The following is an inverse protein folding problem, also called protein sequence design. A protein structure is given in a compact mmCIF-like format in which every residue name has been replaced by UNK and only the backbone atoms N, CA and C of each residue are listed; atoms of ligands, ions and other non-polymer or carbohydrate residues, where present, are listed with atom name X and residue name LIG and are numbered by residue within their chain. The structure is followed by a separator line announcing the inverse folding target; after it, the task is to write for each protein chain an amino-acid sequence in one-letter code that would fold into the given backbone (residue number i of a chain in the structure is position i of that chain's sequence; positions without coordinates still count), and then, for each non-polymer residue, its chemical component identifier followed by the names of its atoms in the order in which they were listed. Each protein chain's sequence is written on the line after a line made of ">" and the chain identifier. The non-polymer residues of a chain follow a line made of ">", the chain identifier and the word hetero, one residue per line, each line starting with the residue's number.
data_IF_190973809639
#
_entry.id   IF_190973809639
#
_cell.length_a   1.000
_cell.length_b   1.000
_cell.length_c   1.000
_cell.angle_alpha   90.00
_cell.angle_beta   90.00
_cell.angle_gamma   90.00
#
_symmetry.space_group_name_H-M   'P 1'
#
loop_
_entity.id
_entity.type
_entity.pdbx_description
1 polymer ?
#
# COMPACT_ATOMS: atom_id res chain seq x y z
N UNK A 1 -2.05 4.29 19.98
CA UNK A 1 -1.04 4.97 19.06
C UNK A 1 -2.37 5.00 17.38
N UNK A 2 -2.75 5.61 16.95
CA UNK A 2 -3.05 6.08 15.73
C UNK A 2 -1.87 5.45 14.74
N UNK A 3 -1.98 5.06 13.97
CA UNK A 3 -1.17 4.86 12.69
C UNK A 3 -1.65 5.64 11.34
N UNK A 4 -0.20 7.06 11.30
CA UNK A 4 -1.05 8.35 10.42
C UNK A 4 -0.37 7.36 9.52
N UNK A 5 -0.78 7.33 8.13
CA UNK A 5 -0.30 6.80 6.61
C UNK A 5 0.44 8.07 5.91
N UNK A 6 -0.11 9.68 5.78
CA UNK A 6 0.72 10.41 5.64
C UNK A 6 1.76 10.89 6.19
N UNK A 7 2.04 11.10 7.33
CA UNK A 7 3.11 11.27 8.26
C UNK A 7 4.10 10.16 8.02
N UNK A 8 3.73 8.84 7.92
CA UNK A 8 4.68 7.28 7.76
C UNK A 8 5.38 8.24 6.19
N UNK A 9 4.16 8.61 4.99
CA UNK A 9 5.00 8.68 3.65
C UNK A 9 6.52 9.69 4.01
N UNK A 10 5.75 11.03 4.96
CA UNK A 10 6.70 11.85 4.87
C UNK A 10 7.96 11.68 5.63
N UNK A 11 8.04 10.41 6.48
CA UNK A 11 9.23 9.69 7.17
C UNK A 11 10.20 9.47 5.68
N UNK A 12 9.38 8.41 5.03
CA UNK A 12 9.88 7.55 4.08
C UNK A 12 10.56 9.13 2.78
N UNK A 13 9.81 9.83 2.44
CA UNK A 13 10.72 10.58 1.86
C UNK A 13 11.84 11.09 2.20
N UNK A 14 11.91 11.61 3.62
CA UNK A 14 12.68 12.16 4.17
C UNK A 14 14.75 10.90 4.39
N UNK A 15 13.91 9.55 4.16
CA UNK A 15 15.06 8.34 4.41
C UNK A 15 15.83 8.87 2.88
N UNK A 16 17.30 9.10 3.63
CA UNK A 16 18.11 9.17 2.88
C UNK A 16 18.23 7.82 1.40
N UNK A 17 18.23 7.90 0.04
CA UNK A 17 18.84 7.27 -1.13
C UNK A 17 19.86 6.34 -0.30
N UNK A 18 19.60 5.00 0.10
CA UNK A 18 20.59 3.99 -0.16
C UNK A 18 20.59 3.56 1.85
N UNK A 19 19.70 3.85 2.44
CA UNK A 19 19.83 3.61 4.19
C UNK A 19 19.59 2.12 4.59
N UNK A 20 18.97 0.98 3.26
CA UNK A 20 18.82 0.07 3.65
C UNK A 20 20.25 -1.03 3.80
N UNK A 21 21.15 -0.93 3.16
CA UNK A 21 22.87 -1.61 2.27
C UNK A 21 22.72 -0.75 1.05
N UNK A 22 22.61 0.53 0.75
CA UNK A 22 23.09 0.85 -0.49
C UNK A 22 21.57 1.01 -1.59
N UNK A 23 20.43 0.14 -1.09
CA UNK A 23 19.58 -0.06 -2.14
C UNK A 23 18.39 1.19 -1.02
N UNK A 24 16.99 1.60 -2.07
CA UNK A 24 16.57 2.09 -2.14
C UNK A 24 16.41 3.52 -2.45
N UNK A 25 15.74 3.74 -3.90
CA UNK A 25 15.29 4.45 -4.90
C UNK A 25 14.47 5.83 -4.12
N UNK A 26 14.62 7.10 -4.19
CA UNK A 26 14.00 8.36 -3.18
C UNK A 26 12.36 7.81 -3.89
N UNK A 27 11.20 8.22 -3.00
CA UNK A 27 9.96 8.07 -3.38
C UNK A 27 9.88 8.71 -4.23
N UNK A 28 8.78 7.80 -5.80
CA UNK A 28 8.79 9.22 -6.92
C UNK A 28 7.14 9.99 -6.02
N UNK A 29 7.55 10.81 -6.81
CA UNK A 29 6.44 11.73 -7.02
C UNK A 29 4.66 11.21 -7.20
N UNK A 30 4.90 10.32 -8.39
CA UNK A 30 3.58 9.64 -8.72
C UNK A 30 3.23 8.81 -7.94
N UNK A 31 4.35 8.02 -7.00
CA UNK A 31 3.84 6.92 -6.04
C UNK A 31 3.40 7.90 -4.83
N UNK A 32 3.63 8.81 -4.39
CA UNK A 32 3.50 9.28 -3.48
C UNK A 32 1.74 9.79 -3.72
N UNK A 33 1.79 10.34 -4.75
CA UNK A 33 -0.05 11.22 -4.92
C UNK A 33 -0.46 9.89 -4.80
N UNK A 34 -0.05 8.61 -5.55
CA UNK A 34 -1.51 7.36 -5.89
C UNK A 34 -1.19 6.81 -4.48
N UNK A 35 -0.50 6.80 -3.48
CA UNK A 35 -0.96 6.58 -1.78
C UNK A 35 -1.65 7.78 -1.20
N UNK A 36 -1.70 8.84 -1.46
CA UNK A 36 -2.30 9.67 -0.94
C UNK A 36 -3.98 9.85 -0.91
N UNK A 37 -4.00 9.57 -2.48
CA UNK A 37 -5.39 9.40 -3.42
C UNK A 37 -6.07 8.16 -2.65
N UNK A 38 -4.92 6.88 -2.63
CA UNK A 38 -5.23 5.36 -1.70
C UNK A 38 -5.88 5.64 -0.39
N UNK A 39 -5.42 6.74 0.24
CA UNK A 39 -5.41 6.47 1.94
C UNK A 39 -6.81 7.71 1.74
N UNK A 40 -6.97 8.68 1.60
CA UNK A 40 -8.13 9.26 1.12
C UNK A 40 -9.56 8.43 0.85
N UNK A 41 -9.15 7.46 -0.17
CA UNK A 41 -10.28 6.64 -0.34
C UNK A 41 -10.32 5.84 0.79
N UNK A 42 -9.55 4.77 1.25
CA UNK A 42 -9.68 3.77 2.46
C UNK A 42 -10.60 4.84 3.47
N UNK A 43 -9.55 6.27 4.38
CA UNK A 43 -10.46 6.90 5.17
C UNK A 43 -11.89 7.43 4.67
N UNK A 44 -12.70 7.74 3.52
CA UNK A 44 -13.89 7.85 2.69
C UNK A 44 -14.63 6.40 3.17
N UNK A 45 -14.20 5.02 2.96
CA UNK A 45 -15.02 3.96 3.20
C UNK A 45 -14.77 3.59 4.42
N UNK A 46 -13.83 4.36 5.50
CA UNK A 46 -13.95 4.12 7.13
C UNK A 46 -13.29 2.56 7.10
N UNK A 47 -11.99 2.41 6.02
CA UNK A 47 -11.04 1.20 6.15
C UNK A 47 -9.70 1.31 7.23
N UNK A 48 -9.45 0.66 7.65
CA UNK A 48 -8.57 0.87 8.69
C UNK A 48 -7.08 1.64 7.90
N UNK A 49 -6.22 2.11 8.94
CA UNK A 49 -5.03 2.88 7.68
C UNK A 49 -4.09 1.78 7.86
N UNK A 50 -3.39 1.39 6.80
CA UNK A 50 -2.26 0.44 6.64
C UNK A 50 -1.38 0.59 7.53
N UNK A 51 -0.36 -0.34 7.90
CA UNK A 51 0.98 -0.07 8.33
C UNK A 51 1.73 -0.09 6.82
N UNK A 52 2.69 1.29 6.65
CA UNK A 52 3.23 1.79 5.03
C UNK A 52 4.82 1.89 5.36
N UNK A 53 5.20 1.01 4.37
CA UNK A 53 6.71 1.02 4.44
C UNK A 53 7.30 1.22 2.93
N UNK A 54 8.32 1.24 2.51
CA UNK A 54 9.15 1.75 1.25
C UNK A 54 9.07 0.59 0.38
N UNK A 55 9.09 0.09 -0.87
CA UNK A 55 8.85 -1.20 -1.20
C UNK A 55 10.65 -1.33 -1.89
N UNK A 56 10.70 -1.97 -1.97
CA UNK A 56 12.55 -2.53 -2.87
C UNK A 56 12.06 -1.67 -3.96
N UNK A 57 11.72 -1.36 -4.98
CA UNK A 57 11.45 -0.98 -6.47
C UNK A 57 11.48 0.84 -6.03
N UNK A 58 11.58 0.90 -4.72
CA UNK A 58 10.58 2.01 -4.74
C UNK A 58 9.44 2.99 -4.98
N UNK A 59 8.71 2.06 -4.82
CA UNK A 59 7.49 1.83 -4.84
C UNK A 59 6.57 2.18 -3.10
N UNK A 60 5.29 2.10 -2.86
CA UNK A 60 5.23 2.29 -1.46
C UNK A 60 3.75 0.98 -1.33
N UNK A 61 4.65 0.39 -0.17
CA UNK A 61 3.88 -1.03 0.25
C UNK A 61 2.71 -1.07 1.79
N UNK A 62 1.39 -0.68 1.39
CA UNK A 62 0.53 -0.56 2.62
C UNK A 62 0.18 -1.77 2.81
N UNK A 63 0.24 -2.42 3.85
CA UNK A 63 -0.24 -3.85 4.79
C UNK A 63 -0.91 -3.33 5.70
N UNK A 64 -2.25 -4.52 5.93
CA UNK A 64 -2.93 -5.23 6.92
C UNK A 64 -2.90 -6.46 7.28
N UNK A 65 -3.28 -6.54 8.77
CA UNK A 65 -3.51 -7.62 9.04
C UNK A 65 -5.32 -7.83 10.20
N UNK A 66 -5.95 -8.66 9.25
CA UNK A 66 -7.66 -9.27 9.12
C UNK A 66 -7.80 -10.46 9.65
N UNK A 67 -7.64 -10.56 10.77
CA UNK A 67 -7.88 -12.09 11.18
C UNK A 67 -6.46 -13.22 10.71
N UNK A 68 -7.05 -14.03 10.38
CA UNK A 68 -5.20 -14.87 9.52
C UNK A 68 -5.14 -13.98 8.45
N UNK A 69 -5.86 -13.48 7.74
CA UNK A 69 -5.19 -12.43 6.20
C UNK A 69 -4.55 -11.38 6.60
N UNK A 70 -3.07 -11.78 5.99
CA UNK A 70 -2.20 -11.03 5.64
C UNK A 70 -2.66 -10.27 3.80
N UNK A 71 -2.70 -8.98 4.32
CA UNK A 71 -3.36 -8.09 2.88
C UNK A 71 -2.25 -7.10 2.58
N UNK A 72 -1.68 -7.03 1.22
CA UNK A 72 -0.90 -5.94 1.23
C UNK A 72 -1.07 -5.49 -0.56
N UNK A 73 -0.64 -4.52 -0.40
CA UNK A 73 -1.27 -3.56 -1.52
C UNK A 73 0.18 -2.72 -1.91
N UNK A 74 1.13 -2.79 -3.11
CA UNK A 74 2.18 -1.94 -3.20
C UNK A 74 1.85 -1.22 -4.55
N UNK A 75 2.09 0.11 -4.64
CA UNK A 75 2.10 1.23 -5.05
C UNK A 75 3.29 1.57 -5.64
N UNK A 76 3.53 1.54 -7.60
CA UNK A 76 4.40 1.69 -7.70
C UNK A 76 4.01 2.99 -9.05
N UNK A 77 4.82 3.43 -9.89
CA UNK A 77 4.69 4.42 -10.42
C UNK A 77 3.54 4.36 -11.58
N UNK A 78 3.18 3.12 -12.06
CA UNK A 78 2.66 2.64 -13.61
C UNK A 78 1.38 1.90 -12.93
N UNK A 79 1.69 1.35 -12.09
CA UNK A 79 1.25 -0.19 -11.81
C UNK A 79 0.74 -0.34 -10.18
N UNK A 80 -0.08 -1.40 -9.53
CA UNK A 80 -0.37 -1.84 -8.50
C UNK A 80 -0.88 -3.22 -8.56
N UNK A 81 -0.14 -3.52 -7.47
CA UNK A 81 -0.10 -5.11 -7.11
C UNK A 81 -0.75 -5.37 -5.53
N UNK A 82 -1.68 -6.00 -5.39
CA UNK A 82 -2.12 -6.68 -4.13
C UNK A 82 -2.23 -7.81 -3.70
N UNK A 83 -2.33 -8.53 -2.83
CA UNK A 83 -2.45 -9.94 -2.39
C UNK A 83 -2.75 -10.25 -1.17
N UNK A 84 -3.15 -11.04 -0.59
CA UNK A 84 -3.85 -11.40 0.41
C UNK A 84 -3.52 -12.75 0.34
N UNK A 85 -2.94 -13.49 1.70
CA UNK A 85 -2.56 -14.59 2.33
C UNK A 85 -3.35 -14.98 3.90
N UNK A 86 -4.09 -16.35 3.66
CA UNK A 86 -5.11 -16.39 4.63
C UNK A 86 -3.75 -17.73 5.38
N UNK A 87 -3.48 -17.38 6.61
CA UNK A 87 -2.25 -18.07 7.55
C UNK A 87 -2.49 -19.03 7.88
N UNK A 88 -3.27 -19.44 8.30
CA UNK A 88 -4.28 -20.76 8.59
C UNK A 88 -4.40 -21.58 7.39
N UNK A 89 -4.48 -21.52 6.43
CA UNK A 89 -5.35 -22.39 5.22
C UNK A 89 -4.17 -22.23 3.76
N UNK A 90 -3.26 -21.22 4.07
CA UNK A 90 -2.46 -20.99 2.99
C UNK A 90 -3.11 -20.82 1.67
N UNK A 91 -4.10 -20.01 1.90
CA UNK A 91 -5.14 -19.42 0.71
C UNK A 91 -4.76 -18.29 0.17
N UNK A 92 -4.62 -18.00 -0.96
CA UNK A 92 -3.80 -16.76 -1.60
C UNK A 92 -4.54 -16.48 -2.65
N UNK A 93 -4.98 -15.05 -3.12
CA UNK A 93 -5.53 -14.32 -3.64
C UNK A 93 -4.35 -13.17 -4.44
N UNK A 94 -4.89 -12.57 -5.81
CA UNK A 94 -4.13 -11.11 -6.01
C UNK A 94 -4.54 -10.62 -7.16
N UNK A 95 -4.14 -8.95 -7.01
CA UNK A 95 -4.80 -8.54 -8.13
C UNK A 95 -3.77 -7.89 -8.97
N UNK A 96 -3.69 -7.58 -9.86
CA UNK A 96 -2.66 -6.87 -10.61
C UNK A 96 -3.28 -5.46 -11.75
N UNK A 97 -3.15 -4.80 -11.97
CA UNK A 97 -3.40 -3.61 -12.77
C UNK A 97 -2.64 -2.43 -13.21
N UNK A 98 -2.50 -1.71 -14.10
CA UNK A 98 -2.16 -0.35 -14.51
C UNK A 98 -2.61 0.66 -13.33
N UNK A 99 -1.68 1.39 -13.18
CA UNK A 99 -2.42 3.07 -12.31
C UNK A 99 -2.19 4.05 -13.66
N UNK A 100 -2.84 4.61 -13.69
CA UNK A 100 -3.32 6.24 -14.33
C UNK A 100 -4.27 6.94 -13.86
N UNK A 101 -4.33 6.88 -12.72
CA UNK A 101 -5.58 8.11 -11.92
C UNK A 101 -6.03 7.39 -10.95
N UNK A 102 -6.93 8.27 -10.06
CA UNK A 102 -7.53 7.33 -9.43
C UNK A 102 -8.60 7.00 -9.16
N UNK A 103 -8.88 7.04 -10.13
CA UNK A 103 -10.43 5.67 -10.66
C UNK A 103 -9.42 4.10 -10.89
N UNK A 104 -8.20 4.16 -11.30
CA UNK A 104 -8.09 2.75 -11.29
C UNK A 104 -7.13 2.20 -9.90
N UNK A 105 -7.13 3.00 -8.99
CA UNK A 105 -7.29 2.27 -7.68
C UNK A 105 -8.11 1.71 -7.19
N UNK A 106 -9.76 2.09 -7.81
CA UNK A 106 -10.90 1.46 -6.93
C UNK A 106 -11.02 -0.08 -6.69
N UNK A 107 -10.34 -0.77 -7.56
CA UNK A 107 -10.16 -2.77 -7.45
C UNK A 107 -9.52 -2.74 -6.53
N UNK A 108 -8.71 -2.32 -5.91
CA UNK A 108 -7.45 -1.82 -4.92
C UNK A 108 -8.13 -1.97 -3.59
N UNK A 109 -8.81 -0.78 -3.83
CA UNK A 109 -10.07 -0.35 -2.35
C UNK A 109 -10.84 -1.76 -1.98
N UNK A 110 -11.43 -2.01 -3.03
CA UNK A 110 -12.57 -3.20 -2.99
C UNK A 110 -11.70 -4.57 -2.56
N UNK A 111 -10.30 -4.92 -3.28
CA UNK A 111 -9.70 -5.95 -2.45
C UNK A 111 -9.58 -5.88 -1.32
N UNK A 112 -9.24 -5.03 -0.35
CA UNK A 112 -9.25 -4.78 0.94
C UNK A 112 -10.34 -5.25 1.32
N UNK A 113 -11.30 -3.99 1.00
CA UNK A 113 -12.52 -3.99 1.83
C UNK A 113 -13.16 -5.51 2.02
N UNK A 114 -12.80 -6.79 1.33
CA UNK A 114 -13.44 -7.94 1.05
C UNK A 114 -13.20 -8.33 2.76
N UNK A 115 -11.95 -8.13 3.11
CA UNK A 115 -11.63 -8.73 4.08
C UNK A 115 -11.43 -7.74 5.49
N UNK A 116 -11.97 -6.50 5.52
CA UNK A 116 -11.88 -5.59 6.79
C UNK A 116 -13.33 -5.70 7.44
N UNK A 117 -13.91 -6.83 7.00
CA UNK A 117 -15.44 -6.89 7.78
C UNK A 117 -15.61 -7.95 8.85
#
# INVERSE_FOLDING_TARGET
>A
MTLDPYARLDELEALAVGGHDGYGAPLDPRVRAHAETFFDALATERLPPPYVYRSESGGVQAEWTFGSHEVSVELSPTRAYAHVVDVDTGWMDELRAKVSGARSLAPFLAFVARFAT
#
